data_IF_165016731962
#
_entry.id   IF_165016731962
#
_cell.length_a   1.000
_cell.length_b   1.000
_cell.length_c   1.000
_cell.angle_alpha   90.00
_cell.angle_beta   90.00
_cell.angle_gamma   90.00
#
_symmetry.space_group_name_H-M   'P 1'
#
loop_
_entity.id
_entity.type
_entity.pdbx_description
1 polymer ?
#
# COMPACT_ATOMS: atom_id res chain seq x y z
N UNK A 1 33.57 11.25 12.84
CA UNK A 1 32.03 11.06 12.91
C UNK A 1 31.41 10.81 11.69
N UNK A 2 30.98 9.32 11.28
CA UNK A 2 30.19 9.63 10.06
C UNK A 2 28.75 8.66 10.47
N UNK A 3 28.57 9.15 11.27
CA UNK A 3 26.58 8.95 11.57
C UNK A 3 25.97 9.89 10.28
N UNK A 4 25.14 9.24 8.83
CA UNK A 4 23.97 8.08 9.10
C UNK A 4 24.10 7.54 7.79
N UNK A 5 24.34 6.83 7.78
CA UNK A 5 24.71 5.70 5.53
C UNK A 5 23.96 4.02 5.85
N UNK A 6 22.43 4.11 6.85
CA UNK A 6 22.19 2.60 7.07
C UNK A 6 21.14 2.81 7.81
N UNK A 7 19.61 2.56 6.92
CA UNK A 7 19.36 2.00 6.30
C UNK A 7 17.15 2.94 5.90
N UNK A 8 17.38 2.95 4.41
CA UNK A 8 15.90 3.29 3.83
C UNK A 8 15.36 1.56 3.94
N UNK A 9 15.11 0.90 4.95
CA UNK A 9 14.34 -0.31 5.04
C UNK A 9 12.90 0.19 4.88
N UNK A 10 12.38 -1.21 4.15
CA UNK A 10 10.54 -0.70 4.33
C UNK A 10 10.50 0.01 3.13
N UNK A 11 9.16 0.40 3.32
CA UNK A 11 8.04 1.07 2.40
C UNK A 11 9.30 2.46 1.85
N UNK A 12 9.74 2.70 2.30
CA UNK A 12 10.75 4.21 1.31
C UNK A 12 11.75 3.56 0.50
N UNK A 13 12.59 1.80 0.69
CA UNK A 13 12.98 1.41 -0.32
C UNK A 13 12.57 1.46 -1.58
N UNK A 14 12.88 1.82 -3.05
CA UNK A 14 12.51 1.50 -3.91
C UNK A 14 12.48 0.46 -4.73
N UNK A 15 13.51 -0.78 -4.07
CA UNK A 15 13.65 -1.97 -4.26
C UNK A 15 13.00 -2.58 -3.31
N UNK A 16 12.47 -2.31 -2.15
CA UNK A 16 11.40 -2.87 -1.52
C UNK A 16 9.81 -2.84 -2.38
N UNK A 17 9.45 -1.91 -2.61
CA UNK A 17 8.17 -1.57 -3.58
C UNK A 17 8.32 -2.01 -4.67
N UNK A 18 9.33 -2.66 -5.34
CA UNK A 18 9.53 -3.21 -6.85
C UNK A 18 9.34 -4.91 -6.37
N UNK A 19 10.21 -5.11 -5.17
CA UNK A 19 9.81 -6.61 -4.86
C UNK A 19 8.75 -6.90 -4.35
N UNK A 20 7.62 -6.25 -3.60
CA UNK A 20 6.40 -6.00 -3.23
C UNK A 20 5.55 -6.24 -4.46
N UNK A 21 5.41 -5.55 -5.48
CA UNK A 21 4.98 -5.39 -6.40
C UNK A 21 4.95 -6.86 -7.99
N UNK A 22 6.28 -7.24 -7.57
CA UNK A 22 6.47 -8.38 -8.03
C UNK A 22 5.67 -9.78 -7.42
N UNK A 23 6.07 -9.74 -6.48
CA UNK A 23 4.92 -10.85 -5.35
C UNK A 23 3.33 -10.54 -5.77
N UNK A 24 3.20 -9.32 -5.37
CA UNK A 24 1.69 -9.28 -5.67
C UNK A 24 1.29 -9.78 -6.82
N UNK A 25 2.12 -9.55 -7.69
CA UNK A 25 1.83 -9.68 -9.67
C UNK A 25 1.89 -11.64 -9.54
N UNK A 26 2.64 -12.11 -8.08
CA UNK A 26 2.17 -13.59 -8.45
C UNK A 26 1.11 -14.17 -7.49
N UNK A 27 1.14 -13.08 -6.91
CA UNK A 27 -0.59 -13.67 -5.78
C UNK A 27 -1.57 -13.74 -6.35
N UNK A 28 -2.38 -14.94 -6.81
CA UNK A 28 -3.81 -14.64 -7.36
C UNK A 28 -4.82 -14.06 -6.88
N UNK A 29 -4.89 -14.26 -5.39
CA UNK A 29 -6.13 -13.69 -4.73
C UNK A 29 -5.67 -12.20 -4.61
N UNK A 30 -4.55 -11.66 -4.53
CA UNK A 30 -4.74 -10.53 -4.66
C UNK A 30 -4.71 -9.52 -5.73
N UNK A 31 -4.53 -10.50 -6.64
CA UNK A 31 -4.58 -9.59 -8.07
C UNK A 31 -6.26 -10.07 -8.50
N UNK A 32 -6.84 -11.02 -7.48
CA UNK A 32 -8.18 -10.94 -8.01
C UNK A 32 -8.95 -9.91 -7.23
N UNK A 33 -8.37 -9.34 -5.69
CA UNK A 33 -8.67 -8.02 -5.12
C UNK A 33 -8.68 -7.00 -5.86
N UNK A 34 -7.76 -6.87 -6.54
CA UNK A 34 -7.00 -6.16 -7.21
C UNK A 34 -8.41 -5.43 -8.71
N UNK A 35 -8.18 -6.89 -9.39
CA UNK A 35 -9.36 -6.71 -10.53
C UNK A 35 -10.51 -6.12 -9.79
N UNK A 36 -11.30 -6.30 -8.95
CA UNK A 36 -12.55 -6.07 -8.71
C UNK A 36 -12.58 -4.67 -8.15
N UNK A 37 -11.71 -4.05 -7.83
CA UNK A 37 -11.94 -2.93 -6.68
C UNK A 37 -10.64 -1.49 -6.62
N UNK A 38 -9.64 -2.01 -7.92
CA UNK A 38 -9.23 -0.93 -8.48
C UNK A 38 -9.94 -0.01 -9.35
N UNK A 39 -9.04 1.15 -9.40
CA UNK A 39 -9.86 2.53 -9.96
C UNK A 39 -9.94 2.12 -11.93
N UNK A 40 -8.52 1.55 -11.78
CA UNK A 40 -8.14 1.16 -13.49
C UNK A 40 -7.19 -0.44 -13.05
N UNK A 41 -8.17 -1.64 -13.00
CA UNK A 41 -7.58 -2.56 -12.85
C UNK A 41 -5.79 -2.73 -13.63
N UNK A 42 -6.45 -2.29 -15.00
CA UNK A 42 -5.47 -2.47 -15.80
C UNK A 42 -3.57 -1.70 -15.46
N UNK A 43 -3.97 -1.08 -14.49
CA UNK A 43 -2.33 -0.62 -13.81
C UNK A 43 -2.12 -1.35 -12.58
N UNK A 44 -0.79 -1.31 -11.99
CA UNK A 44 -0.47 -1.62 -11.34
C UNK A 44 -0.65 -0.89 -9.61
N UNK A 45 -1.34 -1.78 -8.50
CA UNK A 45 -1.32 -0.63 -7.41
C UNK A 45 -0.02 -0.42 -7.42
N UNK A 46 -0.06 1.62 -6.52
CA UNK A 46 0.80 2.41 -6.61
C UNK A 46 0.78 3.78 -5.44
N UNK A 47 -0.31 3.01 -4.51
CA UNK A 47 -0.41 3.66 -3.01
C UNK A 47 0.14 2.75 -2.27
N UNK A 48 1.25 3.38 -1.68
CA UNK A 48 1.74 2.53 -0.17
C UNK A 48 1.82 2.58 0.49
N UNK A 49 1.46 2.41 1.78
CA UNK A 49 1.15 2.91 2.83
C UNK A 49 1.66 2.08 4.28
N UNK A 50 2.51 3.15 5.37
CA UNK A 50 3.22 2.35 6.57
C UNK A 50 2.02 2.88 7.78
N UNK A 51 1.40 2.31 8.65
CA UNK A 51 0.99 2.38 9.78
C UNK A 51 0.76 1.77 10.57
N UNK A 52 0.09 1.77 11.63
CA UNK A 52 0.48 1.43 13.02
C UNK A 52 -0.61 1.59 13.73
N UNK A 53 -1.48 0.43 14.17
CA UNK A 53 -2.51 0.44 15.16
C UNK A 53 -2.31 0.19 16.93
N UNK A 54 -0.95 0.45 17.07
CA UNK A 54 -0.24 0.75 18.17
C UNK A 54 0.20 -0.96 18.52
N UNK A 55 -0.40 -1.84 18.39
CA UNK A 55 0.31 -3.39 18.24
C UNK A 55 1.06 -3.29 17.31
N UNK A 56 1.21 -3.47 16.18
CA UNK A 56 1.73 -4.01 15.00
C UNK A 56 1.67 -2.44 14.03
N UNK A 57 3.16 -2.82 13.29
CA UNK A 57 3.32 -1.44 12.31
C UNK A 57 3.04 -2.65 10.92
N UNK A 58 2.61 -2.00 10.16
CA UNK A 58 1.65 -2.57 8.74
C UNK A 58 2.69 -1.51 7.72
N UNK A 59 3.21 -2.25 6.90
CA UNK A 59 3.34 -1.81 5.25
C UNK A 59 3.00 -2.53 4.62
N UNK A 60 2.43 -1.95 3.32
CA UNK A 60 2.46 -2.73 1.97
C UNK A 60 1.80 -1.94 0.87
N UNK A 61 0.62 -2.33 -0.05
CA UNK A 61 0.50 -1.34 -0.87
C UNK A 61 -0.80 -1.65 -1.04
N UNK A 62 -2.05 -0.61 -1.27
CA UNK A 62 -3.17 -0.70 -1.07
C UNK A 62 -3.36 -1.05 -2.00
N UNK A 63 -4.31 -2.22 -2.25
CA UNK A 63 -5.16 -3.14 -3.66
C UNK A 63 -6.95 -3.43 -3.27
N UNK A 64 -7.35 -2.68 -2.43
CA UNK A 64 -8.79 -2.66 -2.19
C UNK A 64 -8.93 -1.35 -1.34
N UNK A 65 -10.37 -1.33 -1.23
CA UNK A 65 -10.80 -0.08 -0.47
C UNK A 65 -11.76 0.57 -0.92
N UNK A 66 -12.81 1.49 0.27
CA UNK A 66 -13.28 2.65 -0.37
C UNK A 66 -12.53 3.58 -0.71
N UNK A 67 -13.42 4.50 -1.82
CA UNK A 67 -12.76 5.57 -2.38
C UNK A 67 -12.85 6.54 -1.60
N UNK A 68 -12.09 7.63 -1.65
CA UNK A 68 -12.67 9.27 -0.99
C UNK A 68 -13.70 9.45 -2.23
N UNK A 69 -14.57 10.22 -1.25
CA UNK A 69 -15.90 10.52 -1.96
C UNK A 69 -15.91 11.56 -2.79
N UNK A 70 -14.59 12.93 -2.68
CA UNK A 70 -14.27 14.29 -3.00
C UNK A 70 -12.88 13.60 -4.76
N UNK A 71 -12.44 12.67 -4.36
CA UNK A 71 -11.72 12.08 -5.42
C UNK A 71 -11.86 10.59 -5.77
N UNK A 72 -12.62 10.12 -6.97
CA UNK A 72 -12.98 8.51 -7.23
C UNK A 72 -11.37 7.84 -7.51
N UNK A 73 -10.08 8.92 -7.95
CA UNK A 73 -8.71 8.29 -8.02
C UNK A 73 -8.05 7.63 -6.57
N UNK A 74 -8.42 8.47 -5.79
CA UNK A 74 -7.74 8.20 -4.24
C UNK A 74 -8.64 7.18 -3.60
N UNK A 75 -7.76 6.56 -1.93
CA UNK A 75 -8.45 5.57 -1.49
C UNK A 75 -8.59 6.46 -0.08
N UNK A 76 -9.95 6.02 0.16
CA UNK A 76 -10.13 6.62 1.81
C UNK A 76 -9.30 6.21 2.82
N UNK A 77 -8.47 6.70 3.49
CA UNK A 77 -7.75 5.80 4.20
C UNK A 77 -7.97 6.13 5.62
N UNK A 78 -9.16 7.23 6.32
CA UNK A 78 -10.11 7.25 7.52
C UNK A 78 -11.07 6.35 6.87
N UNK A 79 -11.32 5.39 6.29
CA UNK A 79 -12.39 4.39 6.14
C UNK A 79 -11.45 2.89 6.14
N UNK A 80 -12.46 2.25 5.55
CA UNK A 80 -11.70 0.65 5.16
C UNK A 80 -10.71 0.83 3.84
N UNK A 81 -9.94 0.00 3.63
CA UNK A 81 -8.88 0.01 2.86
C UNK A 81 -8.13 -1.35 3.08
N UNK A 82 -7.67 -2.04 1.98
CA UNK A 82 -7.29 -3.36 2.08
C UNK A 82 -6.28 -3.22 1.81
N UNK A 83 -4.70 -3.42 2.14
CA UNK A 83 -3.73 -3.90 2.05
C UNK A 83 -3.05 -5.38 1.92
N UNK A 84 -2.04 -4.78 1.02
CA UNK A 84 -0.78 -6.24 0.62
C UNK A 84 0.26 -6.04 1.02
N UNK A 85 0.63 -7.06 1.88
CA UNK A 85 1.90 -6.89 2.34
C UNK A 85 3.14 -7.42 2.08
N UNK A 86 4.40 -7.40 2.90
CA UNK A 86 5.26 -7.86 1.82
C UNK A 86 5.50 -9.62 2.32
N UNK A 87 4.37 -9.96 3.16
CA UNK A 87 4.90 -11.67 3.97
C UNK A 87 3.46 -12.29 2.53
N UNK A 88 3.38 -11.56 2.02
CA UNK A 88 2.07 -11.84 0.82
C UNK A 88 0.21 -12.02 1.83
N UNK A 89 -0.20 -11.55 3.28
CA UNK A 89 -0.99 -11.04 3.59
C UNK A 89 -1.87 -10.26 2.86
N UNK A 90 -2.77 -10.35 2.79
CA UNK A 90 -4.39 -9.09 2.34
C UNK A 90 -4.87 -8.92 3.88
N UNK A 91 -5.20 -7.73 4.18
CA UNK A 91 -5.35 -7.25 5.48
C UNK A 91 -6.49 -6.13 4.87
N UNK A 92 -7.73 -6.64 5.75
CA UNK A 92 -8.65 -5.46 6.10
C UNK A 92 -8.26 -4.61 6.94
N UNK A 93 -8.05 -3.05 6.66
CA UNK A 93 -7.16 -1.96 7.25
C UNK A 93 -8.25 -1.24 7.37
N UNK A 94 -8.63 -1.06 9.12
CA UNK A 94 -9.73 0.10 9.07
C UNK A 94 -8.75 1.58 9.95
N UNK A 95 -9.12 2.50 9.13
CA UNK A 95 -8.52 3.65 9.41
C UNK A 95 -8.72 4.55 10.90
N UNK A 96 -9.58 4.24 11.60
CA UNK A 96 -10.43 4.94 12.32
C UNK A 96 -9.43 3.68 13.63
N UNK A 97 -9.30 2.50 13.02
CA UNK A 97 -8.00 1.73 14.24
C UNK A 97 -6.65 1.45 14.01
N UNK A 98 -6.05 2.20 12.67
CA UNK A 98 -5.04 2.85 12.91
C UNK A 98 -4.85 3.83 13.27
N UNK A 99 -3.99 4.09 14.80
CA UNK A 99 -3.75 4.56 15.51
C UNK A 99 -2.69 5.96 15.12
N UNK A 100 -1.30 5.61 14.28
CA UNK A 100 -0.62 6.12 13.42
C UNK A 100 -0.16 6.04 11.93
N UNK A 101 -0.08 7.61 11.46
CA UNK A 101 -0.03 7.02 10.13
C UNK A 101 1.60 7.65 9.41
N UNK A 102 2.11 6.84 9.41
CA UNK A 102 3.79 7.18 9.48
C UNK A 102 3.93 7.92 7.90
N UNK A 103 3.65 6.98 6.96
CA UNK A 103 3.61 7.21 5.68
C UNK A 103 2.79 7.36 4.32
N UNK A 104 2.50 7.65 3.65
CA UNK A 104 1.64 7.44 2.38
C UNK A 104 2.50 7.64 1.48
N UNK A 105 2.86 7.31 0.09
CA UNK A 105 3.56 7.01 -1.25
C UNK A 105 2.76 6.61 -2.54
N UNK A 106 2.55 7.65 -2.87
CA UNK A 106 1.61 8.09 -4.33
C UNK A 106 3.09 7.39 -5.33
N UNK A 107 3.05 6.53 -6.21
CA UNK A 107 3.84 6.50 -7.65
C UNK A 107 2.75 6.84 -8.48
N UNK A 108 3.41 8.35 -8.82
CA UNK A 108 2.56 8.85 -10.11
C UNK A 108 2.66 7.35 -11.47
N UNK A 109 1.74 7.29 -12.28
CA UNK A 109 2.16 6.19 -13.33
C UNK A 109 2.34 7.42 -14.41
N UNK A 110 3.92 7.36 -14.49
CA UNK A 110 4.70 7.66 -15.77
C UNK A 110 3.93 7.13 -17.11
N UNK A 111 3.34 8.27 -17.56
CA UNK A 111 2.68 8.27 -18.59
C UNK A 111 3.71 8.03 -19.50
N UNK A 112 3.62 6.51 -20.21
CA UNK A 112 4.41 6.67 -21.55
C UNK A 112 4.20 7.26 -22.53
#
# INVERSE_FOLDING_TARGET
MTDTNLALDGIHSPAWRVALLGRFREDTRAMRVWSRQAPDSSRFPSVFVACSNGMHDLEGVVIGGRRDPDDAEEWDFSGTFVLYDEHGAILDVNGWLATDWDTVIHLAAEEK
#
